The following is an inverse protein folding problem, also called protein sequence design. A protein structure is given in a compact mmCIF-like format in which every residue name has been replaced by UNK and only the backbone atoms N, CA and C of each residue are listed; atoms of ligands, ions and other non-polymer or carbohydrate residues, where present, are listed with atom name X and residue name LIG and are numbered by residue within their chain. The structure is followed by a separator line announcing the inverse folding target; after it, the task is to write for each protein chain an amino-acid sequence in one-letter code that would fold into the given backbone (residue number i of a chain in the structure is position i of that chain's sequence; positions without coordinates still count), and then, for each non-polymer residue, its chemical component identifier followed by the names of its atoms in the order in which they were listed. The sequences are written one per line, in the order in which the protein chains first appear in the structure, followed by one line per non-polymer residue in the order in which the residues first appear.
data_IF_639280061110
#
_entry.id   IF_639280061110
#
_cell.length_a   1.000
_cell.length_b   1.000
_cell.length_c   1.000
_cell.angle_alpha   90.00
_cell.angle_beta   90.00
_cell.angle_gamma   90.00
#
_symmetry.space_group_name_H-M   'P 1'
#
loop_
_entity.id
_entity.type
_entity.pdbx_description
1 polymer ?
#
# COMPACT_ATOMS: atom_id res chain seq x y z
N UNK A 1 10.86 14.58 10.78
CA UNK A 1 11.76 14.27 9.90
C UNK A 1 12.32 12.66 9.88
N UNK A 2 12.59 11.89 11.13
CA UNK A 2 12.82 10.65 11.40
C UNK A 2 11.64 10.22 11.01
N UNK A 3 9.96 10.04 11.33
CA UNK A 3 9.00 9.04 10.88
C UNK A 3 9.06 8.83 9.28
N UNK A 4 9.37 9.93 8.41
CA UNK A 4 9.43 10.04 7.00
C UNK A 4 10.47 9.25 6.44
N UNK A 5 11.33 9.22 7.09
CA UNK A 5 13.12 8.19 6.81
C UNK A 5 12.95 6.93 6.92
N UNK A 6 12.48 6.24 8.16
CA UNK A 6 11.73 5.04 8.72
C UNK A 6 11.32 4.81 7.79
N UNK A 7 9.79 5.14 6.83
CA UNK A 7 8.99 5.06 6.32
C UNK A 7 10.08 4.83 4.86
N UNK A 8 11.19 5.29 4.43
CA UNK A 8 11.45 5.88 3.02
C UNK A 8 12.18 4.43 3.36
N UNK A 9 13.07 4.51 4.13
CA UNK A 9 13.66 3.16 4.59
C UNK A 9 13.00 1.62 4.16
N UNK A 10 11.95 1.35 5.15
CA UNK A 10 11.45 0.77 4.84
C UNK A 10 11.13 -0.24 3.80
N UNK A 11 10.70 0.99 2.73
CA UNK A 11 9.60 1.18 1.53
C UNK A 11 11.07 0.65 0.26
N UNK A 12 12.39 1.25 0.48
CA UNK A 12 13.49 0.93 -0.25
C UNK A 12 14.23 0.46 0.28
N UNK A 13 14.19 -0.75 1.08
CA UNK A 13 15.15 -1.69 1.98
C UNK A 13 16.12 -2.58 0.80
N UNK A 14 14.98 -3.04 0.22
CA UNK A 14 15.26 -4.40 -1.01
C UNK A 14 16.32 -3.56 -1.63
N UNK A 15 15.73 -2.12 -2.33
CA UNK A 15 16.93 -1.71 -3.45
C UNK A 15 18.10 -1.38 -2.95
N UNK A 16 18.41 -0.94 -1.40
CA UNK A 16 19.33 -0.56 -0.80
C UNK A 16 20.31 -1.37 -0.28
N UNK A 17 19.57 -2.49 0.09
CA UNK A 17 20.26 -4.09 0.42
C UNK A 17 20.94 -4.43 -0.75
N UNK A 18 20.00 -4.43 -1.72
CA UNK A 18 20.88 -4.72 -3.45
C UNK A 18 21.73 -4.17 -3.99
N UNK A 19 21.42 -2.95 -4.00
CA UNK A 19 22.98 -1.82 -3.99
C UNK A 19 23.97 -2.05 -2.84
N UNK A 20 24.39 -2.19 -2.03
CA UNK A 20 25.07 -2.50 -1.17
C UNK A 20 25.81 -3.83 -1.48
N UNK A 21 24.86 -4.80 -1.65
CA UNK A 21 25.49 -6.31 -2.10
C UNK A 21 25.98 -6.30 -3.34
N UNK A 22 25.77 -5.52 -4.69
CA UNK A 22 26.32 -5.10 -5.78
C UNK A 22 27.71 -4.37 -5.80
N UNK A 23 27.80 -3.01 -4.76
CA UNK A 23 28.84 -2.42 -3.57
C UNK A 23 29.96 -3.88 -3.32
N UNK A 24 29.51 -4.44 -2.94
CA UNK A 24 30.18 -5.52 -1.98
C UNK A 24 31.02 -6.62 -3.07
N UNK A 25 30.07 -6.85 -4.23
CA UNK A 25 30.52 -7.62 -5.59
C UNK A 25 31.57 -7.13 -6.09
N UNK A 26 31.14 -5.81 -6.15
CA UNK A 26 32.61 -5.05 -7.29
C UNK A 26 33.79 -4.67 -6.41
N UNK A 27 33.67 -4.51 -5.14
CA UNK A 27 34.75 -4.84 -4.32
C UNK A 27 35.68 -6.01 -4.41
N UNK A 28 34.94 -7.15 -4.23
CA UNK A 28 35.04 -8.30 -4.18
C UNK A 28 36.07 -8.43 -5.34
N UNK A 29 35.56 -8.32 -6.59
CA UNK A 29 35.43 -8.27 -8.29
C UNK A 29 36.89 -7.81 -8.23
N UNK A 30 37.04 -6.39 -7.53
CA UNK A 30 38.19 -5.47 -7.97
C UNK A 30 39.42 -6.09 -6.85
N UNK A 31 39.51 -6.79 -5.72
CA UNK A 31 40.60 -7.49 -4.60
C UNK A 31 40.79 -8.51 -5.26
N UNK A 32 40.30 -9.48 -5.88
CA UNK A 32 40.49 -10.79 -6.85
C UNK A 32 41.44 -10.28 -8.13
N UNK A 33 40.70 -9.34 -8.97
CA UNK A 33 41.88 -9.25 -9.97
C UNK A 33 43.20 -8.01 -9.50
N UNK A 34 43.39 -7.13 -8.71
CA UNK A 34 44.26 -6.04 -8.50
C UNK A 34 45.02 -6.37 -7.31
N UNK A 35 44.39 -6.83 -5.71
CA UNK A 35 45.16 -6.65 -4.77
C UNK A 35 45.28 -8.03 -4.78
N UNK A 36 44.45 -9.05 -5.09
CA UNK A 36 44.60 -10.07 -4.48
C UNK A 36 45.11 -10.55 -2.80
N UNK A 37 44.30 -10.10 -1.90
CA UNK A 37 44.36 -9.97 -0.75
C UNK A 37 44.14 -11.34 -0.51
N UNK A 38 44.39 -12.19 0.41
CA UNK A 38 43.70 -13.31 1.05
C UNK A 38 44.24 -13.09 2.45
N UNK A 39 42.89 -13.19 2.84
CA UNK A 39 43.07 -12.79 4.61
C UNK A 39 42.87 -14.64 5.52
N UNK A 40 42.48 -15.46 5.13
CA UNK A 40 42.04 -16.85 5.39
C UNK A 40 42.35 -17.92 4.31
N UNK A 41 43.03 -18.41 5.15
CA UNK A 41 43.63 -19.89 3.80
C UNK A 41 42.97 -20.92 4.18
N UNK A 42 42.16 -21.59 3.76
CA UNK A 42 41.34 -22.56 3.79
C UNK A 42 42.01 -24.04 3.85
N UNK A 43 42.03 -25.11 3.76
CA UNK A 43 42.28 -26.64 3.37
C UNK A 43 41.31 -26.79 2.42
N UNK A 44 41.74 -27.89 1.46
CA UNK A 44 40.83 -28.57 0.21
C UNK A 44 39.46 -29.16 1.26
N UNK A 45 39.46 -29.64 2.40
CA UNK A 45 38.70 -30.21 3.29
C UNK A 45 37.85 -29.09 3.25
N UNK A 46 38.38 -27.94 4.13
CA UNK A 46 37.00 -26.56 5.00
C UNK A 46 36.51 -26.52 3.39
N UNK A 47 37.27 -26.21 2.50
CA UNK A 47 36.08 -25.52 1.35
C UNK A 47 35.05 -26.36 1.25
N UNK A 48 35.87 -27.59 0.31
CA UNK A 48 34.14 -28.60 0.31
C UNK A 48 33.12 -28.66 1.22
N UNK A 49 33.40 -29.00 2.72
CA UNK A 49 32.75 -28.81 3.52
C UNK A 49 32.11 -27.67 3.92
N UNK A 50 32.71 -26.42 4.00
CA UNK A 50 31.89 -25.06 3.77
C UNK A 50 30.59 -25.03 2.80
N UNK A 51 30.99 -25.00 1.18
CA UNK A 51 29.94 -24.84 0.76
C UNK A 51 29.39 -25.39 0.34
N UNK A 52 29.51 -27.13 0.41
CA UNK A 52 28.15 -28.09 -0.04
C UNK A 52 27.81 -27.66 1.45
N UNK A 53 28.10 -27.85 2.57
CA UNK A 53 27.05 -27.17 4.21
C UNK A 53 25.99 -26.02 3.63
N UNK A 54 26.69 -24.91 3.16
CA UNK A 54 26.03 -23.42 2.39
C UNK A 54 24.85 -24.00 1.80
N UNK A 55 25.31 -24.33 0.62
CA UNK A 55 24.58 -24.85 -0.40
C UNK A 55 23.03 -25.72 0.60
N UNK A 56 23.43 -26.93 0.93
CA UNK A 56 22.37 -27.19 1.92
C UNK A 56 21.63 -26.68 3.09
N UNK A 57 22.00 -25.78 3.73
CA UNK A 57 21.64 -24.80 4.76
C UNK A 57 20.78 -23.87 3.81
N UNK A 58 21.02 -23.35 2.45
CA UNK A 58 20.27 -22.54 1.77
C UNK A 58 19.44 -23.58 1.65
N UNK A 59 19.49 -24.48 1.02
CA UNK A 59 18.32 -25.38 0.37
C UNK A 59 17.28 -25.74 1.04
N UNK A 60 17.47 -26.43 2.64
CA UNK A 60 16.41 -25.77 3.73
C UNK A 60 15.61 -24.75 4.16
N UNK A 61 16.44 -23.59 4.18
CA UNK A 61 16.09 -22.41 4.65
C UNK A 61 14.94 -21.87 3.80
N UNK A 62 15.11 -21.89 2.36
CA UNK A 62 14.13 -21.91 1.41
C UNK A 62 13.10 -22.78 1.52
N UNK A 63 13.23 -24.22 1.39
CA UNK A 63 12.26 -24.98 1.67
C UNK A 63 11.28 -24.75 2.52
N UNK A 64 11.51 -24.35 3.84
CA UNK A 64 10.92 -23.52 4.94
C UNK A 64 9.82 -22.43 4.79
N UNK A 65 10.74 -21.42 4.28
CA UNK A 65 10.37 -20.22 3.90
C UNK A 65 9.27 -20.33 2.84
N UNK A 66 9.07 -21.10 1.58
CA UNK A 66 8.08 -21.08 0.64
C UNK A 66 7.17 -21.79 1.59
N UNK A 67 7.20 -23.11 2.66
CA UNK A 67 6.14 -23.51 3.31
C UNK A 67 5.46 -22.56 4.26
N UNK A 68 6.16 -21.69 4.51
CA UNK A 68 5.61 -20.99 5.73
C UNK A 68 5.21 -19.77 5.24
N UNK A 69 5.49 -19.07 4.07
CA UNK A 69 4.46 -18.29 3.83
C UNK A 69 3.56 -18.78 2.83
N UNK A 70 3.39 -20.51 2.32
CA UNK A 70 2.39 -20.57 1.54
C UNK A 70 0.63 -20.69 3.18
N UNK A 71 1.67 -21.06 4.04
CA UNK A 71 0.69 -20.96 5.31
C UNK A 71 0.06 -19.90 5.44
N UNK A 72 0.79 -18.32 5.54
CA UNK A 72 0.37 -17.24 5.75
C UNK A 72 -0.65 -16.71 4.90
N UNK A 73 -0.27 -16.94 3.31
CA UNK A 73 -0.64 -16.29 2.77
C UNK A 73 -2.34 -16.78 2.96
N UNK A 74 -2.30 -18.26 3.00
CA UNK A 74 -3.93 -18.65 3.28
C UNK A 74 -4.80 -18.31 4.51
N UNK A 75 -4.01 -18.11 5.49
CA UNK A 75 -4.54 -17.34 6.50
C UNK A 75 -5.10 -15.98 6.34
N UNK A 76 -3.83 -15.46 5.52
CA UNK A 76 -4.35 -13.82 5.38
C UNK A 76 -5.91 -13.27 4.17
N UNK A 77 -5.91 -14.45 3.46
CA UNK A 77 -6.73 -14.83 2.45
C UNK A 77 -7.95 -14.73 3.53
N UNK A 78 -7.88 -15.73 4.05
CA UNK A 78 -9.08 -16.12 5.08
C UNK A 78 -9.95 -15.15 5.49
N UNK A 79 -8.44 -14.28 6.82
CA UNK A 79 -8.58 -13.28 7.47
C UNK A 79 -9.85 -12.11 6.63
N UNK A 80 -9.45 -11.77 5.27
CA UNK A 80 -9.66 -10.39 4.28
C UNK A 80 -11.24 -10.88 4.02
N UNK A 81 -11.10 -12.42 3.73
CA UNK A 81 -12.73 -13.07 3.44
C UNK A 81 -13.97 -12.93 4.72
N UNK A 82 -13.12 -12.79 5.64
CA UNK A 82 -13.91 -12.96 6.72
C UNK A 82 -14.58 -11.42 7.79
N UNK A 83 -13.38 -10.73 7.45
CA UNK A 83 -13.30 -9.20 7.53
C UNK A 83 -12.96 -8.44 5.88
N UNK A 84 -14.19 -7.68 5.81
CA UNK A 84 -13.62 -7.07 4.43
C UNK A 84 -13.34 -5.78 4.92
N UNK A 85 -13.23 -5.13 5.97
CA UNK A 85 -12.82 -3.82 6.14
C UNK A 85 -10.51 -3.67 6.56
N UNK A 86 -10.39 -5.30 6.50
CA UNK A 86 -9.12 -5.11 6.41
C UNK A 86 -8.44 -5.57 4.92
N UNK A 87 -9.39 -5.88 4.02
CA UNK A 87 -9.08 -6.86 3.00
C UNK A 87 -7.90 -5.52 2.10
N UNK A 88 -7.96 -4.44 1.58
CA UNK A 88 -7.05 -3.42 1.70
C UNK A 88 -5.68 -3.71 1.86
N UNK A 89 -5.17 -3.49 3.51
CA UNK A 89 -4.58 -4.17 4.29
C UNK A 89 -3.78 -4.97 4.00
N UNK A 90 -4.39 -6.04 3.66
CA UNK A 90 -4.08 -7.91 3.66
C UNK A 90 -3.43 -7.73 2.51
N UNK A 91 -4.02 -7.00 0.61
CA UNK A 91 -3.50 -7.44 -0.14
C UNK A 91 -2.21 -6.98 -0.09
N UNK A 92 -2.22 -5.28 0.27
CA UNK A 92 -0.47 -4.24 -0.03
C UNK A 92 0.53 -5.56 0.95
N UNK A 93 0.16 -6.18 2.38
CA UNK A 93 1.26 -6.67 3.28
C UNK A 93 1.23 -7.99 2.46
N UNK A 94 0.61 -9.07 1.56
CA UNK A 94 1.00 -9.83 0.97
C UNK A 94 1.80 -9.26 -0.26
N UNK A 95 1.51 -8.69 -0.91
CA UNK A 95 2.12 -8.11 -1.69
C UNK A 95 3.23 -7.88 -1.29
N UNK A 96 4.09 -6.81 -0.28
CA UNK A 96 5.38 -7.07 0.16
C UNK A 96 5.67 -8.41 0.76
N UNK A 97 5.16 -9.20 1.08
CA UNK A 97 5.87 -10.79 1.80
C UNK A 97 6.18 -11.46 -0.19
N UNK A 98 5.19 -11.22 -0.85
CA UNK A 98 5.64 -12.13 -2.37
C UNK A 98 7.03 -11.58 -2.84
N UNK A 99 7.03 -9.99 -2.59
CA UNK A 99 8.25 -9.46 -3.52
C UNK A 99 9.71 -10.15 -2.33
N UNK A 100 9.33 -10.07 -0.84
CA UNK A 100 10.35 -10.02 0.04
C UNK A 100 11.05 -12.01 -0.45
N UNK A 101 10.01 -12.70 -0.78
CA UNK A 101 10.37 -14.19 -0.98
C UNK A 101 10.91 -14.38 -2.21
N UNK A 102 10.21 -13.26 -3.52
CA UNK A 102 10.96 -13.72 -4.85
C UNK A 102 12.84 -13.35 -4.26
N UNK A 103 12.99 -12.35 -3.87
CA UNK A 103 14.43 -11.99 -3.41
C UNK A 103 15.48 -12.73 -2.82
N UNK A 104 14.38 -13.82 -1.96
CA UNK A 104 14.97 -14.82 -1.09
C UNK A 104 15.30 -16.45 -2.06
N UNK A 105 14.57 -16.13 -2.90
CA UNK A 105 14.57 -17.51 -3.60
C UNK A 105 15.74 -16.95 -4.88
N UNK A 106 15.50 -15.88 -5.46
CA UNK A 106 16.49 -15.48 -6.51
C UNK A 106 18.18 -15.56 -6.22
N UNK A 107 18.20 -15.01 -4.79
CA UNK A 107 19.29 -14.51 -4.74
C UNK A 107 20.00 -16.17 -3.77
N UNK A 108 18.98 -16.77 -3.30
CA UNK A 108 19.12 -18.31 -2.81
C UNK A 108 19.75 -19.19 -3.66
N UNK A 109 19.05 -19.20 -5.19
CA UNK A 109 19.46 -19.88 -6.64
C UNK A 109 20.59 -19.45 -6.72
N UNK A 110 21.57 -18.35 -6.60
CA UNK A 110 22.47 -17.57 -7.30
C UNK A 110 23.56 -18.44 -6.33
N UNK A 111 23.50 -18.23 -5.15
CA UNK A 111 24.64 -18.58 -3.90
C UNK A 111 24.69 -20.04 -4.03
N UNK A 112 23.75 -20.96 -4.32
CA UNK A 112 23.99 -22.08 -4.20
C UNK A 112 24.60 -22.51 -5.68
N UNK A 113 24.34 -22.17 -6.98
CA UNK A 113 25.11 -21.57 -8.10
C UNK A 113 26.61 -21.66 -7.89
N UNK A 114 26.74 -20.60 -6.72
CA UNK A 114 28.24 -20.48 -6.98
C UNK A 114 29.06 -21.03 -5.63
N UNK A 115 28.26 -21.99 -4.78
CA UNK A 115 28.94 -22.68 -3.89
C UNK A 115 29.10 -24.07 -5.03
N UNK A 116 28.59 -24.53 -5.77
CA UNK A 116 28.71 -25.97 -6.73
C UNK A 116 30.11 -24.94 -8.07
N UNK A 117 29.91 -23.78 -8.42
CA UNK A 117 31.13 -23.00 -8.46
C UNK A 117 31.94 -23.37 -8.28
N UNK A 118 32.45 -23.11 -6.70
CA UNK A 118 34.12 -22.95 -6.06
C UNK A 118 34.14 -24.43 -5.95
N UNK A 119 33.64 -25.54 -5.84
CA UNK A 119 33.65 -26.86 -5.67
C UNK A 119 33.61 -27.12 -7.37
N UNK A 120 33.64 -26.56 -7.87
CA UNK A 120 33.70 -27.22 -9.28
C UNK A 120 35.19 -26.44 -9.94
N UNK A 121 35.82 -25.39 -9.56
CA UNK A 121 36.82 -24.59 -9.93
C UNK A 121 37.86 -24.88 -8.99
N UNK A 122 37.76 -25.57 -7.62
CA UNK A 122 38.99 -25.65 -6.80
C UNK A 122 39.83 -26.43 -7.78
N UNK A 123 40.07 -27.49 -8.18
CA UNK A 123 41.06 -28.27 -8.18
C UNK A 123 41.28 -28.25 -9.79
N UNK A 124 40.93 -26.82 -10.74
CA UNK A 124 41.21 -27.02 -12.13
C UNK A 124 42.09 -25.80 -11.95
N UNK A 125 43.09 -25.44 -10.84
CA UNK A 125 44.08 -24.49 -10.77
C UNK A 125 43.88 -23.41 -11.51
N UNK A 126 42.26 -22.42 -11.49
CA UNK A 126 41.16 -21.48 -11.78
C UNK A 126 41.79 -20.48 -10.59
N UNK A 127 43.21 -20.29 -10.60
CA UNK A 127 43.66 -19.51 -9.36
C UNK A 127 42.78 -17.80 -9.00
N UNK A 128 42.53 -17.46 -10.32
CA UNK A 128 41.61 -16.03 -10.11
C UNK A 128 39.89 -15.92 -9.64
N UNK A 129 39.64 -16.66 -10.00
CA UNK A 129 38.48 -17.28 -10.16
C UNK A 129 37.66 -18.00 -8.79
N UNK A 130 38.40 -18.61 -8.49
CA UNK A 130 37.81 -19.48 -7.20
C UNK A 130 37.94 -18.53 -6.23
N UNK A 131 38.71 -18.10 -5.84
CA UNK A 131 38.81 -17.24 -4.18
C UNK A 131 37.56 -15.97 -4.66
N UNK A 132 37.09 -15.59 -5.85
CA UNK A 132 36.05 -14.63 -6.17
C UNK A 132 34.86 -15.42 -5.91
N UNK A 133 34.35 -15.89 -6.55
CA UNK A 133 33.33 -17.09 -6.26
C UNK A 133 33.44 -17.84 -4.21
N UNK A 134 34.40 -17.65 -3.89
CA UNK A 134 34.32 -18.38 -2.56
C UNK A 134 34.20 -17.16 -1.72
N UNK A 135 34.34 -16.08 -1.61
CA UNK A 135 33.91 -14.54 -1.02
C UNK A 135 32.43 -14.05 -1.39
N UNK A 136 32.35 -14.18 -2.36
CA UNK A 136 31.07 -14.37 -3.05
C UNK A 136 29.90 -14.60 -2.80
N UNK A 137 30.00 -15.88 -2.38
CA UNK A 137 28.91 -16.53 -1.77
C UNK A 137 28.92 -16.81 -0.03
N UNK A 138 29.36 -16.12 0.45
CA UNK A 138 29.47 -15.16 1.55
C UNK A 138 28.62 -14.32 1.72
N UNK A 139 29.12 -13.34 0.95
CA UNK A 139 28.70 -11.89 0.99
C UNK A 139 27.36 -12.53 0.50
N UNK A 140 26.42 -12.83 -0.37
CA UNK A 140 25.52 -13.13 -0.61
C UNK A 140 24.51 -14.30 0.41
N UNK A 141 25.22 -15.03 0.77
CA UNK A 141 24.48 -15.85 1.96
C UNK A 141 24.53 -14.57 2.98
N UNK A 142 24.93 -13.72 3.96
CA UNK A 142 25.02 -12.97 4.34
C UNK A 142 23.65 -11.83 4.13
N UNK A 143 23.83 -11.50 3.24
CA UNK A 143 22.42 -11.07 2.96
C UNK A 143 21.62 -11.82 2.42
N UNK A 144 21.20 -13.10 2.35
CA UNK A 144 19.75 -14.15 1.95
C UNK A 144 19.54 -14.46 4.01
N UNK A 145 20.60 -14.28 5.11
CA UNK A 145 20.11 -14.43 6.39
C UNK A 145 19.35 -13.30 6.77
N UNK A 146 19.91 -12.10 6.07
CA UNK A 146 19.61 -10.62 6.85
C UNK A 146 18.07 -10.50 5.96
N UNK A 147 17.63 -10.99 4.91
CA UNK A 147 16.33 -10.99 4.23
C UNK A 147 15.16 -12.30 4.84
N UNK A 148 15.94 -12.87 4.92
CA UNK A 148 15.13 -14.28 6.17
C UNK A 148 14.78 -13.56 7.28
N UNK A 149 15.53 -13.31 8.26
CA UNK A 149 15.27 -12.64 9.30
C UNK A 149 14.19 -11.37 9.33
N UNK A 150 14.41 -10.63 8.65
CA UNK A 150 13.03 -9.52 8.12
C UNK A 150 12.16 -10.13 7.71
N UNK A 151 12.04 -11.38 6.73
CA UNK A 151 10.68 -11.70 6.20
C UNK A 151 10.12 -12.30 7.49
N UNK A 152 11.12 -13.10 8.15
CA UNK A 152 10.15 -13.90 9.92
C UNK A 152 9.95 -12.90 10.53
N UNK A 153 10.39 -11.46 10.64
CA UNK A 153 10.25 -10.38 11.35
C UNK A 153 8.24 -9.67 11.21
N UNK A 154 8.37 -9.70 9.80
CA UNK A 154 7.25 -9.64 9.24
C UNK A 154 6.47 -10.46 9.57
N UNK A 155 6.36 -11.70 9.72
CA UNK A 155 5.22 -12.66 9.84
C UNK A 155 4.42 -12.12 11.59
N UNK A 156 4.87 -11.29 11.96
CA UNK A 156 4.12 -10.73 13.01
C UNK A 156 2.34 -10.16 13.28
N UNK A 157 2.10 -10.91 13.83
CA UNK A 157 0.38 -10.75 14.39
C UNK A 157 -0.51 -9.02 13.74
N UNK A 158 0.83 -8.58 14.85
CA UNK A 158 0.28 -6.60 14.56
C UNK A 158 0.40 -6.23 13.30
N UNK A 159 1.23 -6.57 11.80
CA UNK A 159 1.51 -5.82 10.71
C UNK A 159 0.10 -5.47 10.15
N UNK A 160 -1.09 -5.92 10.32
CA UNK A 160 -1.97 -5.74 10.44
C UNK A 160 -2.76 -4.08 10.74
N UNK A 161 -2.08 -4.68 12.07
CA UNK A 161 -2.74 -3.01 13.07
C UNK A 161 -1.43 -1.88 13.11
N UNK A 162 -0.11 -2.07 12.49
CA UNK A 162 0.71 -1.23 12.68
C UNK A 162 0.57 -0.67 11.03
N UNK A 163 -0.18 -1.37 9.98
CA UNK A 163 -0.39 -0.90 8.73
C UNK A 163 -1.73 0.18 8.91
N UNK A 164 -2.58 -0.34 9.97
CA UNK A 164 -3.86 0.88 10.05
C UNK A 164 -3.31 2.00 10.56
N UNK A 165 -2.45 2.26 11.71
CA UNK A 165 -1.92 3.61 12.30
C UNK A 165 -1.04 3.98 11.23
N UNK A 166 -0.61 3.59 10.54
CA UNK A 166 0.64 4.12 9.25
C UNK A 166 -0.66 4.80 8.25
N UNK A 167 -1.72 3.96 8.08
CA UNK A 167 -2.64 4.62 7.10
C UNK A 167 -3.73 5.54 7.53
N UNK A 168 -3.75 5.75 8.74
CA UNK A 168 -4.74 6.85 9.45
C UNK A 168 -3.82 7.67 9.60
N UNK A 169 -2.39 7.95 10.22
CA UNK A 169 -1.30 8.93 10.62
C UNK A 169 -1.22 9.90 9.16
N UNK A 170 -1.29 8.79 8.50
CA UNK A 170 -1.09 9.06 6.37
C UNK A 170 -2.23 10.51 6.32
N UNK A 171 -3.50 9.87 6.75
CA UNK A 171 -4.66 10.77 6.15
C UNK A 171 -4.88 11.87 7.16
N UNK A 172 -4.55 11.32 8.95
CA UNK A 172 -4.26 12.83 9.51
C UNK A 172 -3.65 13.91 9.52
N UNK A 173 -1.96 13.31 8.37
CA UNK A 173 -1.76 14.35 8.10
C UNK A 173 -2.33 15.59 6.77
N UNK A 174 -2.86 15.11 6.39
CA UNK A 174 -4.05 15.56 5.18
C UNK A 174 -4.38 16.98 5.38
N UNK A 175 -5.08 16.88 7.05
CA UNK A 175 -5.94 17.31 7.24
C UNK A 175 -5.49 18.41 8.76
N UNK A 176 -4.25 18.02 8.80
CA UNK A 176 -3.02 19.13 9.48
C UNK A 176 -3.18 20.95 9.45
N UNK A 177 -3.66 21.18 8.15
CA UNK A 177 -3.80 22.81 7.72
C UNK A 177 -5.20 23.41 8.26
N UNK A 178 -6.12 22.54 9.09
CA UNK A 178 -7.44 22.98 9.49
C UNK A 178 -7.88 23.29 10.73
N UNK A 179 -6.36 22.87 11.72
CA UNK A 179 -6.95 22.50 13.16
C UNK A 179 -5.85 22.92 13.93
N UNK A 180 -6.34 23.90 15.23
CA UNK A 180 -5.50 24.45 16.20
C UNK A 180 -5.38 22.94 16.79
N UNK A 181 -4.53 23.45 17.47
CA UNK A 181 -3.03 21.96 18.18
C UNK A 181 -3.81 21.50 19.65
N UNK A 182 -5.18 22.05 19.80
CA UNK A 182 -5.71 21.58 21.48
C UNK A 182 -6.92 20.67 21.27
N UNK A 183 -7.42 20.34 20.57
CA UNK A 183 -8.47 19.56 20.67
C UNK A 183 -8.35 18.29 20.80
N UNK A 184 -7.97 17.75 22.05
CA UNK A 184 -7.97 16.02 21.96
C UNK A 184 -9.11 15.61 21.89
N UNK A 185 -9.64 14.45 21.15
CA UNK A 185 -10.68 14.26 20.32
C UNK A 185 -10.47 12.75 20.51
N UNK A 186 -11.01 12.25 22.29
CA UNK A 186 -11.69 10.60 22.62
C UNK A 186 -12.64 10.47 21.64
N UNK A 187 -12.63 11.07 20.62
CA UNK A 187 -14.44 10.80 19.74
C UNK A 187 -14.33 9.68 19.10
N UNK A 188 -13.54 8.31 19.58
CA UNK A 188 -13.82 7.26 18.79
C UNK A 188 -14.84 6.58 18.68
N UNK A 189 -15.73 6.45 19.57
CA UNK A 189 -16.79 5.79 19.62
C UNK A 189 -17.92 6.46 19.13
N UNK A 190 -17.75 7.67 19.42
CA UNK A 190 -19.05 8.65 18.68
C UNK A 190 -18.94 8.74 16.76
N UNK A 191 -17.34 8.74 16.45
CA UNK A 191 -17.35 8.19 15.00
C UNK A 191 -17.52 7.10 14.26
N UNK A 192 -17.12 5.99 15.20
CA UNK A 192 -17.81 4.90 14.71
C UNK A 192 -19.40 4.51 14.67
N UNK A 193 -19.85 5.34 15.43
CA UNK A 193 -21.50 5.42 15.64
C UNK A 193 -21.82 6.35 14.64
N UNK A 194 -21.16 7.59 13.72
CA UNK A 194 -22.31 7.90 13.09
C UNK A 194 -21.99 7.88 11.60
N UNK A 195 -20.41 6.94 11.88
CA UNK A 195 -20.03 6.40 10.25
C UNK A 195 -21.25 5.46 9.97
N UNK A 196 -21.34 4.29 11.12
CA UNK A 196 -22.28 3.35 10.83
C UNK A 196 -23.57 4.12 10.54
N UNK A 197 -24.55 5.30 10.69
CA UNK A 197 -25.47 5.75 10.62
C UNK A 197 -25.21 6.45 9.37
N UNK A 198 -24.32 6.83 8.66
CA UNK A 198 -23.98 7.62 6.95
C UNK A 198 -24.20 6.03 6.60
N UNK A 199 -23.27 5.30 6.83
CA UNK A 199 -23.37 3.86 5.71
C UNK A 199 -24.63 3.10 5.95
N UNK A 200 -25.48 3.36 6.84
CA UNK A 200 -26.87 2.66 6.84
C UNK A 200 -27.61 3.76 6.07
N UNK A 201 -27.65 5.17 5.81
CA UNK A 201 -28.07 6.13 5.22
C UNK A 201 -28.02 6.27 3.65
N UNK A 202 -27.00 5.79 3.44
CA UNK A 202 -26.82 5.17 1.85
C UNK A 202 -26.97 4.02 1.23
N UNK A 203 -27.28 3.16 2.37
CA UNK A 203 -27.81 1.78 1.75
C UNK A 203 -29.24 1.98 1.83
N UNK A 204 -30.02 2.06 2.52
CA UNK A 204 -31.33 3.05 2.56
C UNK A 204 -31.85 3.72 1.30
N UNK A 205 -31.06 4.82 1.13
CA UNK A 205 -31.13 5.94 0.00
C UNK A 205 -31.00 5.20 -1.92
N UNK A 206 -30.06 4.10 -1.79
CA UNK A 206 -29.53 2.84 -2.91
C UNK A 206 -31.03 1.99 -2.94
N UNK A 207 -31.30 1.70 -1.63
CA UNK A 207 -32.38 0.88 -1.85
C UNK A 207 -33.58 1.15 -2.12
N UNK A 208 -33.98 2.47 -1.63
CA UNK A 208 -35.42 3.10 -2.59
C UNK A 208 -35.19 3.38 -3.78
N UNK A 209 -33.78 3.79 -4.16
CA UNK A 209 -33.98 3.76 -5.88
C UNK A 209 -34.16 2.86 -6.69
N UNK A 210 -33.84 1.56 -6.27
CA UNK A 210 -33.60 0.49 -7.16
C UNK A 210 -34.76 -0.23 -6.79
N UNK A 211 -36.15 0.05 -5.77
CA UNK A 211 -37.25 0.06 -5.62
C UNK A 211 -36.92 -1.87 -4.36
N UNK A 212 -35.74 -2.17 -3.78
CA UNK A 212 -35.75 -2.98 -2.93
C UNK A 212 -35.28 -3.08 -1.70
N UNK A 213 -36.69 -2.46 -1.43
CA UNK A 213 -35.93 -2.29 0.01
C UNK A 213 -35.53 -3.64 1.24
N UNK A 214 -35.80 -4.49 0.66
CA UNK A 214 -35.52 -5.86 1.86
C UNK A 214 -33.85 -6.16 1.59
N UNK A 215 -32.94 -5.09 0.74
CA UNK A 215 -31.75 -5.68 0.37
C UNK A 215 -31.10 -4.89 0.92
N UNK A 216 -30.86 -3.90 2.38
CA UNK A 216 -30.21 -3.19 2.42
C UNK A 216 -28.77 -3.71 3.26
N UNK A 217 -29.34 -4.80 3.67
CA UNK A 217 -28.11 -5.54 4.57
C UNK A 217 -27.50 -6.38 3.76
N UNK A 218 -27.69 -6.25 2.45
CA UNK A 218 -26.74 -7.76 1.61
C UNK A 218 -26.20 -6.48 0.85
N UNK A 219 -26.32 -5.14 0.63
CA UNK A 219 -25.51 -3.99 -0.28
C UNK A 219 -24.58 -3.62 0.10
N UNK A 220 -23.28 -3.73 -1.15
CA UNK A 220 -22.27 -2.92 -0.16
C UNK A 220 -21.84 -1.67 -0.63
N UNK A 221 -21.13 -0.81 0.29
CA UNK A 221 -21.25 0.37 0.08
C UNK A 221 -20.61 1.58 -0.90
N UNK A 222 -20.11 0.35 -1.58
CA UNK A 222 -20.09 0.94 -2.80
C UNK A 222 -20.50 0.26 -4.11
N UNK A 223 -21.34 -0.46 -4.05
CA UNK A 223 -22.91 -0.85 -4.56
C UNK A 223 -24.08 0.35 -4.63
N UNK A 224 -23.82 0.64 -3.09
CA UNK A 224 -24.82 1.72 -2.68
C UNK A 224 -24.27 3.57 -3.05
N UNK A 225 -23.08 3.56 -3.38
CA UNK A 225 -22.38 4.70 -4.05
C UNK A 225 -22.54 4.90 -5.79
N UNK A 226 -22.32 3.55 -6.03
CA UNK A 226 -22.23 3.56 -7.54
C UNK A 226 -24.01 3.61 -7.39
N UNK A 227 -24.76 3.31 -6.89
CA UNK A 227 -26.46 3.60 -7.19
C UNK A 227 -26.89 5.06 -7.15
N UNK A 228 -26.18 5.38 -6.12
CA UNK A 228 -26.23 6.85 -5.75
C UNK A 228 -26.04 7.79 -6.83
N UNK A 229 -24.94 7.33 -7.09
CA UNK A 229 -24.12 7.97 -8.25
C UNK A 229 -24.55 8.23 -10.06
N UNK A 230 -25.34 6.65 -10.34
CA UNK A 230 -26.19 6.54 -11.30
C UNK A 230 -27.15 7.75 -11.62
N UNK A 231 -28.14 7.35 -10.33
CA UNK A 231 -29.10 8.52 -10.10
C UNK A 231 -29.10 9.51 -9.94
N UNK A 232 -27.75 10.65 -10.26
CA UNK A 232 -27.22 11.76 -9.97
C UNK A 232 -27.68 12.35 -8.32
N UNK A 233 -27.67 11.13 -7.90
CA UNK A 233 -27.86 11.39 -6.35
C UNK A 233 -26.74 12.79 -5.30
N UNK A 234 -25.52 11.84 -5.96
CA UNK A 234 -23.87 12.31 -5.46
C UNK A 234 -23.53 12.51 -6.98
N UNK A 235 -22.57 13.46 -6.48
CA UNK A 235 -21.41 13.90 -7.61
C UNK A 235 -20.46 12.86 -6.90
N UNK A 236 -19.37 12.56 -7.98
CA UNK A 236 -17.86 12.18 -8.02
C UNK A 236 -17.02 12.13 -6.46
N UNK A 237 -17.29 13.92 -6.49
CA UNK A 237 -16.38 14.45 -5.13
C UNK A 237 -16.94 13.83 -3.98
N UNK A 238 -18.87 13.91 -3.68
CA UNK A 238 -19.58 13.11 -2.93
C UNK A 238 -18.88 11.90 -2.81
N UNK A 239 -18.66 11.00 -3.26
CA UNK A 239 -18.25 9.81 -3.54
C UNK A 239 -17.17 9.41 -2.99
N UNK A 240 -15.83 10.68 -3.52
CA UNK A 240 -14.68 10.45 -3.13
C UNK A 240 -14.28 10.73 -1.28
N UNK A 241 -14.98 11.63 -0.39
CA UNK A 241 -15.31 11.88 0.53
C UNK A 241 -16.01 10.83 1.77
N UNK A 242 -16.83 9.99 0.67
CA UNK A 242 -17.52 9.56 1.62
C UNK A 242 -16.58 7.89 1.59
N UNK A 243 -15.43 7.41 -0.02
CA UNK A 243 -14.58 6.57 0.71
C UNK A 243 -13.35 6.82 1.41
N UNK A 244 -13.02 8.58 1.42
CA UNK A 244 -12.20 8.58 2.58
C UNK A 244 -12.41 8.19 3.79
N UNK A 245 -13.89 8.68 4.63
CA UNK A 245 -14.08 8.10 5.40
C UNK A 245 -13.75 6.77 5.95
N UNK A 246 -14.34 5.68 4.52
CA UNK A 246 -14.30 4.23 4.74
C UNK A 246 -12.91 4.12 5.21
N UNK A 247 -12.37 4.76 4.14
CA UNK A 247 -10.45 4.33 4.52
C UNK A 247 -10.19 4.91 6.06
N UNK A 248 -10.72 5.87 6.55
CA UNK A 248 -10.26 6.89 7.80
C UNK A 248 -10.88 5.75 8.75
N UNK A 249 -12.13 5.37 8.59
CA UNK A 249 -12.62 4.16 10.05
C UNK A 249 -11.74 3.21 10.12
N UNK A 250 -11.55 2.20 8.50
CA UNK A 250 -10.70 1.21 8.97
C UNK A 250 -9.38 1.40 8.88
N UNK A 251 -8.79 2.30 8.78
CA UNK A 251 -7.92 2.50 9.62
C UNK A 251 -7.87 2.82 11.43
N UNK A 252 -8.43 3.72 12.15
CA UNK A 252 -9.04 3.71 13.12
C UNK A 252 -9.24 2.46 14.00
N UNK A 253 -10.19 1.45 13.25
CA UNK A 253 -10.69 0.59 13.92
C UNK A 253 -9.62 -0.60 14.20
N UNK A 254 -8.37 -0.68 13.10
CA UNK A 254 -7.75 -1.32 12.74
C UNK A 254 -6.25 -0.80 13.43
N UNK A 255 -5.72 0.27 14.13
CA UNK A 255 -4.93 0.81 14.11
C UNK A 255 -4.80 0.26 15.68
N UNK A 256 -3.10 0.27 16.32
CA UNK A 256 -2.80 0.66 17.80
C UNK A 256 -3.90 1.04 18.72
N UNK A 257 -4.10 0.54 19.92
CA UNK A 257 -4.98 1.31 20.68
C UNK A 257 -5.00 2.57 21.28
N UNK A 258 -3.47 3.02 21.58
CA UNK A 258 -3.25 4.56 21.52
C UNK A 258 -3.37 5.05 20.19
N UNK A 259 -3.73 4.88 19.31
CA UNK A 259 -4.06 5.75 18.05
C UNK A 259 -5.15 5.76 17.82
N UNK A 260 -6.21 5.67 18.65
CA UNK A 260 -7.51 5.57 18.37
C UNK A 260 -8.13 7.00 18.26
N UNK A 261 -7.11 7.99 18.24
CA UNK A 261 -7.88 9.30 18.56
C UNK A 261 -8.97 10.01 17.48
N UNK A 262 -9.18 10.35 17.21
CA UNK A 262 -9.73 10.82 15.89
C UNK A 262 -9.88 12.37 15.71
N UNK A 263 -9.27 12.95 14.15
CA UNK A 263 -9.21 13.91 14.07
C UNK A 263 -10.32 14.59 14.10
N UNK A 264 -10.60 15.95 14.55
CA UNK A 264 -11.93 16.69 14.41
C UNK A 264 -12.51 17.08 13.21
N UNK A 265 -11.17 17.95 12.80
CA UNK A 265 -11.94 18.17 10.95
C UNK A 265 -12.42 17.06 10.28
N UNK A 266 -11.69 15.77 10.33
CA UNK A 266 -12.46 14.62 9.61
C UNK A 266 -14.27 14.61 10.57
N UNK A 267 -14.05 14.67 11.62
CA UNK A 267 -15.17 14.13 11.78
C UNK A 267 -15.83 15.15 11.84
N UNK A 268 -16.46 16.74 11.87
CA UNK A 268 -16.81 17.50 11.49
C UNK A 268 -17.03 17.62 10.01
N UNK A 269 -16.54 17.02 9.03
CA UNK A 269 -16.72 16.79 7.66
C UNK A 269 -17.79 15.62 7.55
N UNK A 270 -17.87 14.67 8.53
CA UNK A 270 -18.14 13.23 8.66
C UNK A 270 -19.62 14.08 8.39
N UNK A 271 -20.12 14.61 9.81
CA UNK A 271 -21.12 14.91 10.36
C UNK A 271 -22.02 15.67 9.40
N UNK A 272 -21.07 16.73 8.62
CA UNK A 272 -21.76 17.92 7.81
C UNK A 272 -22.28 17.33 6.54
N UNK A 273 -21.62 16.10 6.12
CA UNK A 273 -21.96 15.16 5.27
C UNK A 273 -23.40 14.33 5.32
N UNK A 274 -23.20 14.28 6.90
CA UNK A 274 -24.04 12.84 7.31
C UNK A 274 -25.86 14.02 7.33
N UNK A 275 -25.38 15.37 7.60
CA UNK A 275 -26.63 15.84 7.30
C UNK A 275 -27.24 16.17 6.41
N UNK A 276 -25.95 16.74 5.51
CA UNK A 276 -26.34 17.11 3.99
C UNK A 276 -27.31 15.94 3.24
N UNK A 277 -27.15 14.64 3.80
CA UNK A 277 -27.45 13.85 2.76
C UNK A 277 -28.16 12.92 2.61
N UNK A 278 -29.21 13.33 4.73
CA UNK A 278 -29.93 12.89 5.50
C UNK A 278 -30.95 14.04 5.18
N UNK A 279 -30.67 14.87 4.83
CA UNK A 279 -32.04 15.84 4.54
C UNK A 279 -32.32 15.90 3.31
N UNK A 280 -31.05 15.74 1.99
CA UNK A 280 -31.67 15.33 0.73
C UNK A 280 -32.11 13.81 0.88
N UNK A 281 -32.08 12.54 1.43
CA UNK A 281 -33.26 11.40 1.82
C UNK A 281 -34.37 11.88 2.28
N UNK A 282 -35.08 12.18 3.65
CA UNK A 282 -35.79 12.99 4.06
C UNK A 282 -36.71 13.06 2.94
N UNK A 283 -36.48 14.97 2.34
CA UNK A 283 -36.84 15.31 1.69
C UNK A 283 -37.58 14.38 0.48
N UNK A 284 -36.20 13.97 -0.45
CA UNK A 284 -37.10 12.85 -1.79
C UNK A 284 -37.80 11.38 -1.06
N UNK A 285 -37.75 11.38 -0.18
CA UNK A 285 -39.14 10.41 0.31
C UNK A 285 -40.50 11.06 0.43
N UNK A 286 -40.35 12.44 1.15
CA UNK A 286 -41.98 12.82 1.36
C UNK A 286 -42.05 13.72 0.12
N UNK A 287 -41.67 13.31 -1.58
CA UNK A 287 -41.66 14.06 -2.77
C UNK A 287 -41.53 15.24 -2.71
N UNK A 288 -40.89 16.01 -1.99
CA UNK A 288 -40.90 17.55 -1.66
C UNK A 288 -39.85 17.84 -2.59
N UNK A 289 -40.48 19.32 -2.89
CA UNK A 289 -40.03 20.55 -4.13
C UNK A 289 -38.43 20.53 -3.79
N UNK A 290 -38.18 20.97 -2.21
CA UNK A 290 -36.86 21.27 -1.91
C UNK A 290 -35.57 20.08 -1.98
N UNK A 291 -36.75 19.05 -2.50
CA UNK A 291 -34.75 18.32 -2.57
C UNK A 291 -34.07 18.57 -3.69
N UNK A 292 -34.47 19.18 -5.04
CA UNK A 292 -33.14 19.57 -5.16
C UNK A 292 -32.00 20.49 -5.10
N UNK A 293 -32.61 21.43 -4.68
CA UNK A 293 -31.94 22.53 -3.75
C UNK A 293 -31.16 22.05 -2.70
N UNK A 294 -31.47 20.75 -1.75
CA UNK A 294 -30.67 20.05 -0.59
C UNK A 294 -29.20 19.22 -1.67
N UNK A 295 -29.96 18.46 -2.69
CA UNK A 295 -29.05 17.93 -3.66
C UNK A 295 -27.88 18.53 -4.00
N UNK A 296 -28.11 20.24 -4.92
CA UNK A 296 -26.98 21.26 -4.85
C UNK A 296 -26.09 21.44 -3.62
N UNK A 297 -26.83 21.93 -2.36
CA UNK A 297 -26.01 21.95 -1.25
C UNK A 297 -24.98 20.83 -1.14
N UNK A 298 -25.22 19.83 -1.22
CA UNK A 298 -24.76 18.38 -1.00
C UNK A 298 -23.44 18.48 -1.89
N UNK A 299 -23.75 18.58 -3.17
CA UNK A 299 -23.15 18.41 -4.52
C UNK A 299 -21.78 20.05 -4.42
N UNK A 300 -22.46 21.33 -3.59
CA UNK A 300 -21.22 22.46 -4.02
C UNK A 300 -20.50 22.00 -2.71
N UNK A 301 -20.89 21.77 -1.37
CA UNK A 301 -20.21 21.47 -0.45
C UNK A 301 -19.23 20.34 -1.09
N UNK A 302 -19.44 19.21 -1.38
CA UNK A 302 -18.97 18.27 -1.97
C UNK A 302 -17.07 18.93 -3.03
N UNK A 303 -17.60 19.98 -4.08
CA UNK A 303 -16.74 20.41 -5.09
C UNK A 303 -15.85 21.58 -4.02
N UNK A 304 -16.16 21.82 -2.73
CA UNK A 304 -15.15 22.71 -2.26
C UNK A 304 -14.09 21.52 -1.24
N UNK A 305 -14.67 20.39 -0.80
CA UNK A 305 -14.36 19.92 0.06
C UNK A 305 -14.04 18.48 -0.37
N UNK A 306 -14.00 17.91 -1.35
CA UNK A 306 -13.48 16.81 -1.67
C UNK A 306 -12.57 16.32 -2.81
N UNK A 307 -11.60 16.86 -3.22
CA UNK A 307 -10.46 16.43 -3.42
C UNK A 307 -9.75 17.49 -2.82
N UNK A 308 -8.67 16.39 -2.12
CA UNK A 308 -7.42 17.46 -1.39
C UNK A 308 -6.31 18.42 -2.14
N UNK A 309 -5.63 19.11 -1.96
CA UNK A 309 -4.94 19.86 -3.11
C UNK A 309 -4.39 19.03 -3.99
N UNK A 310 -3.36 17.65 -3.30
CA UNK A 310 -2.49 16.83 -4.76
C UNK A 310 -3.74 16.13 -5.61
N UNK A 311 -4.95 16.02 -5.13
CA UNK A 311 -5.78 15.59 -6.30
C UNK A 311 -6.66 16.70 -7.04
N UNK A 312 -6.73 17.34 -6.64
CA UNK A 312 -6.87 18.75 -8.12
C UNK A 312 -5.84 19.07 -8.14
N UNK A 313 -4.70 19.47 -8.23
CA UNK A 313 -3.19 19.21 -8.73
C UNK A 313 -3.05 18.31 -9.66
N UNK A 314 -3.94 16.82 -9.59
CA UNK A 314 -3.45 16.05 -10.41
C UNK A 314 -4.96 16.06 -11.64
N UNK A 315 -5.86 16.64 -11.21
CA UNK A 315 -7.08 16.76 -12.26
C UNK A 315 -6.76 17.55 -12.85
N UNK A 316 -6.46 18.73 -12.50
CA UNK A 316 -5.91 20.12 -13.56
C UNK A 316 -5.25 19.93 -14.41
N UNK A 317 -4.00 19.25 -13.93
CA UNK A 317 -3.00 18.74 -14.83
C UNK A 317 -3.81 18.05 -15.94
N UNK A 318 -4.23 17.11 -15.42
CA UNK A 318 -4.93 15.82 -16.55
C UNK A 318 -5.98 16.48 -17.42
N UNK A 319 -6.43 17.33 -16.59
CA UNK A 319 -7.70 18.67 -17.94
C UNK A 319 -6.74 18.65 -19.09
N UNK A 320 -5.69 19.43 -18.83
CA UNK A 320 -4.75 20.47 -19.76
C UNK A 320 -3.41 19.24 -20.63
N UNK A 321 -3.60 18.02 -19.74
CA UNK A 321 -2.74 17.34 -20.27
C UNK A 321 -3.24 16.31 -20.33
N UNK A 322 -3.88 15.76 -21.45
CA UNK A 322 -4.61 14.25 -21.63
C UNK A 322 -3.72 12.98 -21.60
N UNK A 323 -3.57 11.79 -21.45
CA UNK A 323 -2.87 11.15 -21.89
C UNK A 323 -1.10 10.91 -20.85
N UNK A 324 -1.01 11.98 -19.73
CA UNK A 324 0.30 12.37 -18.89
C UNK A 324 0.34 10.07 -18.42
N UNK A 325 1.63 10.61 -18.11
CA UNK A 325 1.97 9.46 -17.43
C UNK A 325 2.62 9.76 -16.11
N UNK A 326 2.89 8.90 -15.07
CA UNK A 326 2.72 9.22 -13.50
C UNK A 326 4.26 9.92 -13.49
N UNK A 327 5.33 10.16 -14.02
CA UNK A 327 6.34 10.96 -14.16
C UNK A 327 6.04 12.23 -14.22
N UNK A 328 5.01 12.51 -15.75
CA UNK A 328 5.08 13.92 -15.70
C UNK A 328 4.20 14.81 -15.22
N UNK A 329 3.13 13.65 -14.21
CA UNK A 329 2.06 14.95 -13.55
C UNK A 329 3.43 14.58 -12.07
N UNK A 330 3.61 13.38 -11.27
CA UNK A 330 4.61 13.97 -10.69
C UNK A 330 5.77 15.21 -10.56
N UNK A 331 6.31 15.69 -11.91
CA UNK A 331 7.35 16.68 -12.23
C UNK A 331 6.50 18.05 -12.33
N UNK A 332 5.07 18.01 -13.00
CA UNK A 332 4.27 19.13 -12.75
C UNK A 332 3.37 19.42 -11.51
N UNK A 333 3.38 18.62 -10.71
CA UNK A 333 2.61 18.55 -9.59
C UNK A 333 3.53 18.99 -8.13
N UNK A 334 5.13 18.44 -8.29
CA UNK A 334 5.75 19.18 -7.70
C UNK A 334 5.89 17.77 -6.43
N UNK A 335 5.00 17.07 -6.54
CA UNK A 335 5.06 15.45 -5.53
C UNK A 335 5.71 14.58 -5.86
N UNK A 336 6.31 13.71 -5.09
CA UNK A 336 6.88 12.27 -5.22
C UNK A 336 5.40 11.41 -5.94
N UNK A 337 6.55 10.54 -6.82
CA UNK A 337 5.75 9.38 -7.54
C UNK A 337 5.30 8.36 -7.11
N UNK A 338 5.83 8.16 -5.78
CA UNK A 338 4.78 7.46 -5.10
C UNK A 338 3.48 7.95 -4.26
N UNK A 339 3.87 9.23 -3.96
CA UNK A 339 2.44 10.06 -3.35
C UNK A 339 1.60 10.06 -4.61
N UNK A 340 1.83 10.38 -6.01
CA UNK A 340 0.71 10.51 -7.18
C UNK A 340 0.44 9.15 -7.44
N UNK A 341 0.87 8.40 -7.37
CA UNK A 341 0.68 7.25 -7.76
C UNK A 341 -0.81 6.07 -6.50
N UNK A 342 -0.39 6.46 -5.39
CA UNK A 342 -1.50 6.65 -4.48
C UNK A 342 -2.58 6.90 -4.89
N UNK A 343 -2.51 8.58 -5.06
CA UNK A 343 -3.59 9.33 -5.16
C UNK A 343 -4.41 9.01 -6.86
N UNK A 344 -3.46 9.07 -8.08
CA UNK A 344 -4.28 7.97 -9.50
C UNK A 344 -4.90 7.44 -8.90
N UNK A 345 -4.49 5.83 -7.80
CA UNK A 345 -5.24 5.10 -7.63
C UNK A 345 -6.71 5.48 -6.84
N UNK A 346 -6.42 5.99 -6.08
CA UNK A 346 -7.85 6.68 -5.64
C UNK A 346 -9.04 6.94 -6.30
N UNK A 347 -8.29 8.36 -7.40
CA UNK A 347 -8.82 9.00 -8.58
C UNK A 347 -9.81 7.99 -9.42
N UNK A 348 -8.86 6.49 -9.38
CA UNK A 348 -9.26 5.90 -10.40
C UNK A 348 -10.29 4.99 -9.94
N UNK A 349 -10.13 4.77 -8.46
CA UNK A 349 -11.26 3.59 -8.20
C UNK A 349 -12.79 4.66 -8.21
N UNK A 350 -12.84 5.68 -7.51
CA UNK A 350 -13.71 6.66 -7.70
C UNK A 350 -13.83 6.72 -9.41
N UNK A 351 -13.83 6.68 -10.23
CA UNK A 351 -13.95 7.21 -11.54
C UNK A 351 -13.90 8.28 -12.21
N UNK A 352 -12.75 9.35 -11.09
CA UNK A 352 -12.45 10.45 -12.17
C UNK A 352 -11.44 10.26 -13.18
N UNK A 353 -10.69 9.47 -12.86
CA UNK A 353 -9.84 9.33 -14.21
C UNK A 353 -9.78 7.98 -14.98
N UNK A 354 -9.55 7.93 -16.01
CA UNK A 354 -9.05 6.70 -16.54
C UNK A 354 -7.76 6.00 -17.15
N UNK A 355 -7.23 4.68 -16.77
CA UNK A 355 -6.29 4.24 -17.35
C UNK A 355 -5.89 3.95 -18.56
N UNK A 356 -5.52 4.39 -19.65
CA UNK A 356 -5.40 4.02 -20.78
C UNK A 356 -3.63 3.22 -20.93
N UNK A 357 -3.65 1.81 -21.25
CA UNK A 357 -2.65 1.46 -21.79
C UNK A 357 -2.16 0.43 -20.45
N UNK A 358 -1.23 -0.49 -20.70
CA UNK A 358 -1.00 -1.68 -19.28
C UNK A 358 0.79 -1.67 -18.90
N UNK A 359 0.75 -1.90 -18.31
CA UNK A 359 2.19 -2.29 -17.85
C UNK A 359 3.01 -0.24 -17.32
N UNK A 360 4.09 -0.43 -17.87
CA UNK A 360 5.23 1.23 -17.63
C UNK A 360 4.68 2.01 -18.90
N UNK A 361 3.43 1.95 -19.32
CA UNK A 361 3.00 2.95 -20.40
C UNK A 361 1.57 3.35 -20.02
N UNK A 362 1.92 3.47 -18.25
CA UNK A 362 0.32 3.57 -18.36
C UNK A 362 0.70 4.69 -18.31
N UNK A 363 -0.88 6.07 -19.02
CA UNK A 363 -1.18 7.17 -18.80
C UNK A 363 -2.85 7.60 -18.25
N UNK A 364 -3.04 8.20 -17.70
CA UNK A 364 -4.40 8.85 -17.40
C UNK A 364 -4.75 9.65 -17.94
N UNK A 365 -6.10 10.18 -17.86
CA UNK A 365 -7.24 11.26 -18.38
C UNK A 365 -8.45 11.31 -17.62
N UNK A 366 -8.45 12.67 -17.14
CA UNK A 366 -9.44 12.83 -16.62
C UNK A 366 -11.21 12.19 -17.58
N UNK A 367 -12.21 12.25 -16.53
CA UNK A 367 -13.82 11.43 -17.81
C UNK A 367 -14.19 12.74 -17.72
N UNK A 368 -14.52 12.75 -18.69
CA UNK A 368 -15.37 14.04 -19.23
C UNK A 368 -16.77 14.45 -18.25
N UNK A 369 -16.69 13.47 -17.46
CA UNK A 369 -17.98 13.89 -16.15
C UNK A 369 -17.49 14.09 -14.61
N UNK A 370 -16.44 14.86 -14.68
CA UNK A 370 -15.22 15.38 -13.44
C UNK A 370 -15.02 16.17 -13.57
N UNK A 371 -15.62 17.56 -14.17
CA UNK A 371 -15.52 18.99 -13.98
C UNK A 371 -16.30 19.26 -13.99
#
# INVERSE_FOLDING_TARGET
MEDLQMNFIKKHFHMILLWICVFLSLVNLINCWLFKINLILLSENQILYIYSSLAQVIGALLGLTIAGYSMIDSKMKSLAEEDTTITDYVEDIRQDYYISLMYIIILSIINIVFCLLVIATYDNNLLTVTPFFMTESIIIFSFIMIELIKFVCYLNPNVIREKGSLDKDSIDAEYKDSTDKNESSENFSPFITDYNLLEKLLRDFACYLIGSPNSTYKMQIFEALDVLLRNEIINRETYSIIDEFRRYRNALVHSLDADKSVNPSIYKKLNEIYTLLKSAYDLRIENNTDFEEKQRELMDYAQKHGYNEIDRKILEFLTTHSNASLREISEATNYSIAAIHRRIANLQTIGAITKIGTGRQSTWKVNSNSI
#
